data_IF_662838137183
#
_entry.id   IF_662838137183
#
_cell.length_a   1.000
_cell.length_b   1.000
_cell.length_c   1.000
_cell.angle_alpha   90.00
_cell.angle_beta   90.00
_cell.angle_gamma   90.00
#
_symmetry.space_group_name_H-M   'P 1'
#
loop_
_entity.id
_entity.type
_entity.pdbx_description
1 polymer ?
#
# COMPACT_ATOMS: atom_id res chain seq x y z
N UNK A 1 -10.03 7.39 3.51
CA UNK A 1 -9.85 6.63 3.58
C UNK A 1 -8.95 5.96 5.02
N UNK A 2 -9.70 5.41 5.73
CA UNK A 2 -8.95 5.05 7.50
C UNK A 2 -8.41 3.65 7.11
N UNK A 3 -7.98 2.94 8.33
CA UNK A 3 -7.75 1.81 8.22
C UNK A 3 -9.35 0.89 8.28
N UNK A 4 -10.13 1.04 8.98
CA UNK A 4 -11.87 0.25 9.06
C UNK A 4 -12.31 0.26 7.74
N UNK A 5 -11.92 1.65 7.08
CA UNK A 5 -12.49 1.56 5.76
C UNK A 5 -11.70 0.59 4.42
N UNK A 6 -10.44 0.38 5.19
CA UNK A 6 -9.44 -0.65 4.06
C UNK A 6 -10.26 -1.98 4.36
N UNK A 7 -10.30 -2.26 5.18
CA UNK A 7 -10.73 -3.91 5.73
C UNK A 7 -11.88 -4.01 4.75
N UNK A 8 -13.11 -2.87 5.27
CA UNK A 8 -14.02 -3.08 4.91
C UNK A 8 -13.91 -3.49 2.90
N UNK A 9 -12.88 -2.63 2.55
CA UNK A 9 -13.40 -2.32 0.94
C UNK A 9 -12.36 -4.31 0.79
N UNK A 10 -11.70 -4.87 1.90
CA UNK A 10 -11.04 -5.95 1.00
C UNK A 10 -12.35 -6.71 1.66
N UNK A 11 -13.06 -6.71 2.83
CA UNK A 11 -14.37 -7.88 3.39
C UNK A 11 -14.84 -7.71 1.95
N UNK A 12 -15.73 -6.98 0.85
CA UNK A 12 -16.87 -6.51 0.12
C UNK A 12 -15.90 -7.23 -1.51
N UNK A 13 -14.56 -7.48 -1.33
CA UNK A 13 -14.16 -7.62 -2.54
C UNK A 13 -13.77 -9.50 -2.13
N UNK A 14 -13.74 -10.14 -0.78
CA UNK A 14 -14.07 -10.86 -0.73
C UNK A 14 -14.61 -11.57 0.23
N UNK A 15 -16.41 -11.78 0.10
CA UNK A 15 -17.55 -11.56 0.81
C UNK A 15 -17.19 -12.99 1.53
N UNK A 16 -16.38 -14.08 1.57
CA UNK A 16 -16.45 -14.97 2.61
C UNK A 16 -14.83 -15.04 3.65
N UNK A 17 -14.69 -13.54 3.93
CA UNK A 17 -13.34 -13.57 4.87
C UNK A 17 -14.27 -12.94 5.84
N UNK A 18 -13.52 -13.44 6.97
CA UNK A 18 -14.17 -12.90 8.51
C UNK A 18 -13.57 -11.72 8.65
N UNK A 19 -14.26 -10.49 9.34
CA UNK A 19 -13.63 -9.56 9.68
C UNK A 19 -12.63 -9.72 10.25
N UNK A 20 -12.16 -10.43 11.31
CA UNK A 20 -11.23 -10.52 12.26
C UNK A 20 -9.75 -11.28 11.31
N UNK A 21 -10.03 -11.72 10.54
CA UNK A 21 -9.00 -12.49 9.20
C UNK A 21 -8.11 -11.11 8.30
N UNK A 22 -9.30 -10.65 7.63
CA UNK A 22 -9.24 -9.40 7.52
C UNK A 22 -8.37 -7.94 8.18
N UNK A 23 -8.77 -7.72 9.20
CA UNK A 23 -7.88 -7.09 10.24
C UNK A 23 -6.54 -7.43 10.49
N UNK A 24 -6.31 -8.46 10.80
CA UNK A 24 -5.11 -9.62 11.02
C UNK A 24 -4.18 -9.01 9.19
N UNK A 25 -5.15 -9.82 8.34
CA UNK A 25 -4.25 -9.83 7.20
C UNK A 25 -3.79 -8.19 6.45
N UNK A 26 -4.95 -6.80 6.98
CA UNK A 26 -4.29 -5.90 6.51
C UNK A 26 -3.07 -5.28 7.76
N UNK A 27 -3.57 -5.69 9.08
CA UNK A 27 -2.14 -5.25 9.80
C UNK A 27 -1.02 -6.08 9.57
N UNK A 28 -1.12 -7.67 9.71
CA UNK A 28 0.30 -7.58 9.23
C UNK A 28 0.89 -7.73 7.70
N UNK A 29 0.42 -7.15 6.80
CA UNK A 29 0.99 -6.53 5.34
C UNK A 29 1.62 -4.47 6.54
N UNK A 30 1.09 -4.18 6.94
CA UNK A 30 1.43 -2.95 7.33
C UNK A 30 2.52 -3.00 8.40
N UNK A 31 2.57 -3.90 9.30
CA UNK A 31 3.67 -4.41 10.06
C UNK A 31 4.66 -4.74 9.45
N UNK A 32 5.00 -6.07 8.41
CA UNK A 32 6.17 -5.94 7.24
C UNK A 32 6.76 -5.28 7.05
N UNK A 33 5.82 -3.92 6.09
CA UNK A 33 6.33 -2.92 5.60
C UNK A 33 7.25 -2.19 6.69
N UNK A 34 6.57 -1.82 8.20
CA UNK A 34 7.38 -1.15 9.04
C UNK A 34 8.52 -2.03 9.35
N UNK A 35 8.63 -3.19 9.43
CA UNK A 35 9.72 -3.93 10.08
C UNK A 35 10.86 -3.54 9.19
N UNK A 36 10.51 -4.18 7.77
CA UNK A 36 11.13 -3.90 6.69
C UNK A 36 12.08 -2.69 6.65
N UNK A 37 11.79 -1.60 6.58
CA UNK A 37 12.03 -0.47 6.65
C UNK A 37 12.89 0.00 8.06
N UNK A 38 12.61 -0.48 9.42
CA UNK A 38 13.15 -0.55 10.21
C UNK A 38 14.82 -0.94 9.90
N UNK A 39 14.83 -2.35 9.56
CA UNK A 39 16.11 -3.19 9.17
C UNK A 39 16.63 -2.18 8.00
N UNK A 40 16.20 -1.22 7.24
CA UNK A 40 16.98 -1.06 6.39
C UNK A 40 16.87 -1.54 4.76
N UNK A 41 15.60 -2.47 5.08
CA UNK A 41 15.32 -3.43 3.33
C UNK A 41 14.16 -1.99 2.79
N UNK A 42 13.74 -2.25 1.06
CA UNK A 42 12.95 -1.86 0.42
C UNK A 42 12.18 -2.83 0.36
N UNK A 43 11.15 -2.57 0.41
CA UNK A 43 10.00 -3.33 0.05
C UNK A 43 9.13 -2.31 -1.56
N UNK A 44 8.89 -3.57 -2.03
CA UNK A 44 8.73 -3.42 -3.58
C UNK A 44 7.33 -3.93 -3.99
N UNK A 45 6.32 -3.16 -3.98
CA UNK A 45 4.80 -3.59 -4.98
C UNK A 45 4.33 -3.99 -6.22
N UNK A 46 4.98 -4.21 -6.85
CA UNK A 46 4.57 -4.59 -7.97
C UNK A 46 3.60 -3.83 -8.52
N UNK A 47 3.28 -2.58 -9.55
CA UNK A 47 1.71 -2.16 -9.72
C UNK A 47 1.41 -0.95 -8.55
N UNK A 48 1.99 -0.99 -7.42
CA UNK A 48 1.77 -0.26 -6.70
C UNK A 48 2.86 0.98 -6.30
N UNK A 49 3.99 0.72 -5.76
CA UNK A 49 5.13 1.48 -5.52
C UNK A 49 6.15 0.72 -4.89
N UNK A 50 6.75 1.60 -4.37
CA UNK A 50 8.24 1.19 -3.48
C UNK A 50 8.66 2.12 -2.27
N UNK A 51 8.55 1.20 -1.02
CA UNK A 51 9.16 1.99 0.41
C UNK A 51 9.93 1.53 0.65
N UNK A 52 11.00 2.89 1.18
CA UNK A 52 12.35 2.63 1.08
C UNK A 52 12.54 3.87 2.92
N UNK A 53 13.71 3.15 3.51
CA UNK A 53 13.98 4.52 4.33
C UNK A 53 15.15 5.64 3.44
N UNK A 54 15.14 6.76 3.63
CA UNK A 54 16.41 7.90 3.37
C UNK A 54 16.88 8.07 4.45
N UNK A 55 18.27 8.35 4.54
CA UNK A 55 19.18 9.28 5.46
C UNK A 55 18.74 10.39 5.35
N UNK A 56 18.60 11.45 6.28
CA UNK A 56 18.57 12.71 6.46
C UNK A 56 19.87 13.05 7.14
N UNK A 57 21.03 13.66 6.82
CA UNK A 57 22.07 14.15 7.43
C UNK A 57 21.49 15.40 8.57
N UNK A 58 22.45 15.49 9.77
CA UNK A 58 22.05 16.55 10.47
C UNK A 58 22.48 17.71 9.90
N UNK A 59 21.68 18.45 10.45
CA UNK A 59 21.83 20.14 9.88
C UNK A 59 21.46 21.58 11.10
N UNK A 60 21.94 22.13 10.73
CA UNK A 60 21.25 23.32 11.66
C UNK A 60 19.62 23.72 11.35
N UNK A 61 18.69 23.79 11.83
CA UNK A 61 17.23 24.27 11.47
C UNK A 61 17.09 25.80 12.20
N UNK A 62 16.13 26.17 12.28
CA UNK A 62 15.36 27.44 13.21
C UNK A 62 14.03 26.83 13.71
N UNK A 63 13.82 27.01 14.83
CA UNK A 63 12.38 27.19 15.57
C UNK A 63 11.25 28.37 14.20
N UNK A 64 10.39 27.79 13.88
CA UNK A 64 9.59 28.58 13.08
C UNK A 64 8.68 30.29 13.71
N UNK A 65 8.30 29.80 14.94
CA UNK A 65 7.94 30.57 16.42
C UNK A 65 8.95 31.44 16.43
N UNK A 66 10.29 31.12 17.59
CA UNK A 66 11.18 31.60 17.91
C UNK A 66 12.41 32.41 16.99
N UNK A 67 12.94 31.80 15.66
CA UNK A 67 13.61 31.57 14.94
C UNK A 67 14.85 31.82 15.55
N UNK A 68 15.12 30.21 16.37
CA UNK A 68 16.64 30.27 17.09
C UNK A 68 16.59 29.06 16.84
N UNK A 69 18.49 29.16 16.59
CA UNK A 69 19.02 27.85 15.64
C UNK A 69 18.87 26.58 17.00
N UNK A 70 18.47 25.50 15.76
CA UNK A 70 18.53 24.40 16.85
C UNK A 70 19.01 23.11 15.84
N UNK A 71 19.85 22.42 16.86
CA UNK A 71 20.54 21.44 15.92
C UNK A 71 19.92 20.08 15.52
N UNK A 72 19.08 19.35 14.33
CA UNK A 72 18.38 18.51 14.06
C UNK A 72 19.38 17.56 13.64
N UNK A 73 18.97 16.05 14.56
CA UNK A 73 20.03 14.89 14.32
C UNK A 73 20.02 14.10 13.06
N UNK A 74 20.74 13.51 12.81
CA UNK A 74 20.48 12.70 11.55
C UNK A 74 19.63 11.44 11.88
N UNK A 75 18.70 11.70 11.36
CA UNK A 75 17.61 10.32 11.08
C UNK A 75 17.10 9.68 9.43
N UNK A 76 16.78 8.65 9.65
CA UNK A 76 16.31 7.58 8.73
C UNK A 76 14.79 8.18 8.27
N UNK A 77 14.22 8.48 7.50
CA UNK A 77 12.63 8.75 7.65
C UNK A 77 11.62 8.26 5.77
N UNK A 78 10.93 7.20 6.27
CA UNK A 78 10.35 6.48 5.61
C UNK A 78 9.98 7.50 4.01
N UNK A 79 9.86 6.70 3.08
CA UNK A 79 9.54 7.44 1.70
C UNK A 79 8.75 6.19 0.49
N UNK A 80 7.89 6.70 0.13
CA UNK A 80 7.56 6.19 -0.66
C UNK A 80 7.25 7.20 -1.97
N UNK A 81 7.24 5.71 -3.04
CA UNK A 81 7.95 5.73 -4.23
C UNK A 81 6.55 5.16 -5.27
N UNK A 82 5.68 6.12 -5.81
CA UNK A 82 4.51 5.51 -6.15
C UNK A 82 5.13 5.09 -8.29
N UNK A 83 4.39 4.10 -8.20
CA UNK A 83 4.48 2.92 -9.31
C UNK A 83 4.11 4.32 -10.70
N UNK A 84 4.20 3.57 -12.03
CA UNK A 84 3.91 4.29 -12.85
C UNK A 84 2.48 4.24 -13.42
N UNK A 85 1.96 3.00 -12.72
CA UNK A 85 0.09 2.98 -12.96
C UNK A 85 -0.11 3.76 -11.64
N UNK A 86 0.13 3.96 -10.67
CA UNK A 86 -0.16 5.12 -9.91
C UNK A 86 -0.20 6.49 -10.35
N UNK A 87 0.75 6.86 -10.57
CA UNK A 87 1.31 8.00 -10.87
C UNK A 87 0.42 8.27 -12.57
N UNK A 88 0.31 7.46 -13.78
CA UNK A 88 -1.06 7.51 -14.70
C UNK A 88 -2.47 7.57 -14.46
N UNK A 89 -2.96 6.34 -13.38
CA UNK A 89 -3.99 6.99 -12.87
C UNK A 89 -4.81 7.62 -12.33
N UNK A 90 -3.90 8.89 -11.70
CA UNK A 90 -3.85 9.93 -10.94
C UNK A 90 -4.46 10.96 -11.93
N UNK A 91 -3.57 11.17 -12.77
CA UNK A 91 -3.74 11.85 -13.91
C UNK A 91 -4.41 11.50 -15.02
N UNK A 92 -5.06 12.66 -15.62
CA UNK A 92 -6.38 12.00 -16.48
C UNK A 92 -6.62 11.14 -17.28
N UNK A 93 -5.30 10.74 -18.14
CA UNK A 93 -5.12 9.67 -19.23
C UNK A 93 -5.43 8.34 -18.18
N UNK A 94 -5.06 8.05 -16.77
CA UNK A 94 -5.03 6.44 -16.38
C UNK A 94 -6.17 6.14 -15.79
N UNK A 95 -6.71 6.93 -15.14
CA UNK A 95 -8.21 6.48 -14.27
C UNK A 95 -9.08 5.40 -15.20
N UNK A 96 -9.08 5.55 -16.34
CA UNK A 96 -9.75 4.56 -17.72
C UNK A 96 -9.20 3.79 -17.75
N UNK A 97 -7.57 3.30 -17.46
CA UNK A 97 -6.77 2.17 -17.40
C UNK A 97 -6.59 0.97 -16.18
N UNK A 98 -6.91 2.11 -15.16
CA UNK A 98 -7.15 1.19 -13.96
C UNK A 98 -8.69 0.72 -13.72
N UNK A 99 -9.57 1.05 -14.37
CA UNK A 99 -11.29 0.63 -13.56
C UNK A 99 -11.39 -0.38 -15.17
N UNK A 100 -10.50 -0.47 -16.28
CA UNK A 100 -10.72 -1.70 -17.34
C UNK A 100 -9.62 -3.02 -16.75
N UNK A 101 -8.78 -2.27 -15.95
CA UNK A 101 -8.30 -4.07 -15.15
C UNK A 101 -8.96 -4.68 -14.23
N UNK A 102 -9.56 -4.01 -13.41
CA UNK A 102 -10.62 -4.36 -12.10
C UNK A 102 -11.83 -4.83 -12.88
N UNK A 103 -12.32 -4.66 -14.61
CA UNK A 103 -13.29 -5.64 -14.84
C UNK A 103 -12.85 -7.26 -15.37
N UNK A 104 -11.89 -6.88 -15.91
CA UNK A 104 -11.12 -8.02 -16.82
C UNK A 104 -11.05 -9.34 -15.59
N UNK A 105 -10.04 -9.21 -14.27
CA UNK A 105 -9.55 -9.79 -13.37
C UNK A 105 -10.70 -10.53 -12.68
N UNK A 106 -11.84 -9.74 -12.49
CA UNK A 106 -13.34 -10.01 -11.94
C UNK A 106 -14.13 -11.24 -12.36
N UNK A 107 -13.66 -11.19 -14.05
CA UNK A 107 -14.75 -11.95 -15.26
C UNK A 107 -13.54 -13.47 -15.06
N UNK A 108 -12.35 -13.65 -14.48
CA UNK A 108 -11.18 -14.64 -14.99
C UNK A 108 -11.37 -15.15 -13.72
N UNK A 109 -12.11 -14.80 -13.11
CA UNK A 109 -12.40 -16.31 -11.84
C UNK A 109 -13.57 -16.88 -11.46
N UNK A 110 -14.46 -17.31 -12.35
CA UNK A 110 -15.68 -17.67 -12.19
C UNK A 110 -16.22 -18.59 -13.49
N UNK A 111 -15.21 -20.13 -13.42
CA UNK A 111 -15.47 -21.26 -13.52
C UNK A 111 -14.26 -22.04 -12.69
N UNK A 112 -14.66 -23.24 -11.83
CA UNK A 112 -15.31 -24.08 -11.73
C UNK A 112 -16.14 -24.63 -11.49
N UNK A 113 -17.61 -25.01 -10.63
CA UNK A 113 -17.83 -25.94 -10.16
C UNK A 113 -18.07 -27.16 -10.97
N UNK A 114 -17.76 -28.89 -10.23
CA UNK A 114 -17.55 -29.93 -10.18
C UNK A 114 -19.07 -30.67 -10.83
N UNK A 115 -18.70 -31.36 -11.90
CA UNK A 115 -20.21 -32.36 -12.40
C UNK A 115 -19.98 -33.21 -13.32
N UNK A 116 -18.98 -34.13 -12.96
CA UNK A 116 -18.99 -35.32 -13.23
C UNK A 116 -19.24 -36.45 -12.43
N UNK A 117 -20.94 -36.75 -12.59
CA UNK A 117 -21.72 -37.47 -12.27
C UNK A 117 -22.21 -38.57 -13.30
N UNK A 118 -21.11 -39.45 -13.22
CA UNK A 118 -21.37 -40.91 -13.56
C UNK A 118 -22.87 -41.53 -14.08
N UNK A 119 -22.53 -42.10 -15.50
CA UNK A 119 -23.02 -43.61 -16.07
C UNK A 119 -22.92 -43.58 -17.49
#
# INVERSE_FOLDING_TARGET
MIKSELVECVMRTYPGLYQRDAETAVEAVLDAISDALANGNRVEIRGFGAFSAKERRSRVGRNPRTGQRVPVAAKRVPMFKASKEIREALNHDGVKALRARKTVSLSAGAVQTESEESA
#
